data_IF_097355146956
#
_entry.id   IF_097355146956
#
_cell.length_a   1.000
_cell.length_b   1.000
_cell.length_c   1.000
_cell.angle_alpha   90.00
_cell.angle_beta   90.00
_cell.angle_gamma   90.00
#
_symmetry.space_group_name_H-M   'P 1'
#
loop_
_entity.id
_entity.type
_entity.pdbx_description
1 polymer ?
#
# COMPACT_ATOMS: atom_id res chain seq x y z
N UNK A 1 -16.77 8.40 11.72
CA UNK A 1 -16.55 7.27 11.37
C UNK A 1 -16.21 6.33 12.03
N UNK A 2 -16.11 6.52 13.44
CA UNK A 2 -15.74 5.83 14.58
C UNK A 2 -14.12 5.29 14.71
N UNK A 3 -13.20 5.80 14.13
CA UNK A 3 -11.90 5.58 14.19
C UNK A 3 -11.41 6.70 14.61
N UNK A 4 -10.29 6.23 15.82
CA UNK A 4 -9.38 7.09 16.73
C UNK A 4 -8.49 7.45 15.75
N UNK A 5 -8.10 8.90 16.00
CA UNK A 5 -6.63 9.46 15.26
C UNK A 5 -5.45 8.98 16.01
N UNK A 6 -4.71 8.05 15.28
CA UNK A 6 -3.47 7.68 15.95
C UNK A 6 -1.95 8.66 15.36
N UNK A 7 -1.82 10.08 15.43
CA UNK A 7 -0.71 10.57 14.85
C UNK A 7 0.67 9.86 15.30
N UNK A 8 1.44 9.59 14.19
CA UNK A 8 3.07 9.36 14.74
C UNK A 8 3.70 10.92 15.21
N UNK A 9 4.50 10.56 16.32
CA UNK A 9 5.01 11.51 16.55
C UNK A 9 6.04 12.40 15.35
N UNK A 10 6.50 13.82 15.33
CA UNK A 10 6.85 14.20 14.35
C UNK A 10 8.46 13.63 14.54
N UNK A 11 9.00 13.56 13.56
CA UNK A 11 10.54 12.33 13.18
C UNK A 11 10.50 11.61 14.44
N UNK A 12 9.87 10.44 14.55
CA UNK A 12 9.93 9.32 14.88
C UNK A 12 9.66 8.08 13.05
N UNK A 13 10.48 7.72 12.53
CA UNK A 13 10.43 7.47 11.09
C UNK A 13 9.69 6.05 11.38
N UNK A 14 9.78 5.26 12.83
CA UNK A 14 9.30 3.48 12.68
C UNK A 14 7.45 3.59 12.99
N UNK A 15 6.64 4.85 12.79
CA UNK A 15 5.37 4.27 12.95
C UNK A 15 4.83 4.94 11.71
N UNK A 16 5.49 5.07 10.61
CA UNK A 16 4.68 5.68 9.27
C UNK A 16 5.89 4.48 7.85
N UNK A 17 6.95 4.18 8.18
CA UNK A 17 7.43 3.21 7.85
C UNK A 17 7.18 2.17 6.04
N UNK A 18 5.80 1.43 6.88
CA UNK A 18 4.63 0.79 5.83
C UNK A 18 4.33 1.57 4.83
N UNK A 19 3.98 3.09 5.03
CA UNK A 19 3.63 4.05 4.20
C UNK A 19 4.77 4.83 3.68
N UNK A 20 5.82 4.99 3.82
CA UNK A 20 6.91 5.46 2.98
C UNK A 20 7.70 4.91 2.56
N UNK A 21 7.93 2.91 2.69
CA UNK A 21 8.18 1.98 1.61
C UNK A 21 7.05 2.11 0.79
N UNK A 22 5.67 1.91 0.65
CA UNK A 22 5.13 1.69 -0.30
C UNK A 22 4.79 3.28 -1.40
N UNK A 23 5.52 4.39 -0.95
CA UNK A 23 5.23 5.56 -1.47
C UNK A 23 6.63 5.92 -2.25
N UNK A 24 7.56 4.95 -1.66
CA UNK A 24 9.14 5.17 -2.37
C UNK A 24 8.88 3.94 -3.77
N UNK A 25 7.94 2.81 -3.66
CA UNK A 25 8.15 1.74 -4.64
C UNK A 25 7.18 2.18 -5.74
N UNK A 26 6.38 2.60 -5.16
CA UNK A 26 5.53 3.47 -6.18
C UNK A 26 5.73 5.01 -7.01
N UNK A 27 7.18 5.62 -6.16
CA UNK A 27 7.52 6.88 -7.30
C UNK A 27 8.81 5.73 -8.67
N UNK A 28 9.13 4.93 -7.60
CA UNK A 28 10.25 4.49 -7.88
C UNK A 28 10.19 3.21 -9.67
N UNK A 29 8.85 2.72 -9.13
CA UNK A 29 8.63 2.42 -10.60
C UNK A 29 7.04 2.45 -11.35
N UNK A 30 6.76 3.58 -11.05
CA UNK A 30 5.63 4.25 -12.03
C UNK A 30 6.16 5.80 -12.15
N UNK A 31 6.12 6.41 -11.13
CA UNK A 31 5.90 8.22 -11.57
C UNK A 31 7.47 8.46 -12.20
N UNK A 32 8.71 7.96 -11.93
CA UNK A 32 9.74 7.93 -12.56
C UNK A 32 10.21 7.56 -13.89
N UNK A 33 9.23 6.19 -13.67
CA UNK A 33 9.73 5.78 -15.43
C UNK A 33 8.88 6.07 -16.46
N UNK A 34 7.68 6.71 -16.31
CA UNK A 34 6.65 7.12 -17.20
C UNK A 34 6.29 8.46 -16.35
N UNK A 35 6.09 9.37 -17.81
CA UNK A 35 5.26 10.82 -17.88
C UNK A 35 3.64 9.89 -18.39
N UNK A 36 2.78 11.60 -17.88
CA UNK A 36 1.36 11.00 -17.99
C UNK A 36 1.15 12.41 -18.63
N UNK A 37 0.36 12.76 -19.50
CA UNK A 37 -0.48 13.78 -20.18
C UNK A 37 -1.41 14.54 -19.35
N UNK A 38 -2.64 13.34 -18.81
CA UNK A 38 -3.24 13.53 -18.34
C UNK A 38 -3.43 13.28 -16.47
N UNK A 39 -3.96 13.69 -15.80
CA UNK A 39 -4.43 13.60 -14.26
C UNK A 39 -5.10 11.77 -14.71
N UNK A 40 -6.06 11.88 -15.34
CA UNK A 40 -6.92 10.75 -15.76
C UNK A 40 -5.97 9.50 -15.76
N UNK A 41 -4.66 9.59 -16.83
CA UNK A 41 -3.90 8.60 -16.74
C UNK A 41 -3.11 8.19 -15.45
N UNK A 42 -2.75 9.08 -15.06
CA UNK A 42 -2.47 9.03 -14.07
C UNK A 42 -3.24 8.59 -12.73
N UNK A 43 -4.28 8.54 -13.04
CA UNK A 43 -5.16 8.00 -11.89
C UNK A 43 -5.58 6.69 -12.40
N UNK A 44 -5.75 6.02 -13.69
CA UNK A 44 -6.19 4.88 -14.08
C UNK A 44 -4.85 3.88 -13.95
N UNK A 45 -3.44 5.00 -13.94
CA UNK A 45 -2.12 4.04 -13.87
C UNK A 45 -1.64 3.63 -12.76
N UNK A 46 -2.48 4.42 -11.14
CA UNK A 46 -2.40 4.50 -10.25
C UNK A 46 -3.42 3.23 -9.54
N UNK A 47 -4.27 3.67 -9.61
CA UNK A 47 -5.13 2.02 -9.54
C UNK A 47 -4.71 0.81 -10.32
N UNK A 48 -4.04 0.54 -11.59
CA UNK A 48 -3.49 -0.59 -11.99
C UNK A 48 -1.99 -1.34 -11.09
N UNK A 49 -2.14 -0.13 -10.61
CA UNK A 49 -0.26 -0.30 -10.35
C UNK A 49 -1.12 -0.63 -8.44
N UNK A 50 -2.26 -0.18 -7.84
CA UNK A 50 -2.27 -0.27 -6.56
C UNK A 50 -2.80 -2.02 -6.42
N UNK A 51 -3.45 -2.57 -7.83
CA UNK A 51 -4.11 -3.89 -7.75
C UNK A 51 -2.95 -4.44 -8.20
N UNK A 52 -2.11 -4.18 -8.86
CA UNK A 52 -0.78 -5.04 -9.42
C UNK A 52 0.11 -5.36 -8.07
N UNK A 53 -0.18 -4.05 -7.05
CA UNK A 53 0.80 -4.48 -5.86
C UNK A 53 0.12 -5.37 -4.62
N UNK A 54 -1.13 -4.80 -4.61
CA UNK A 54 -1.79 -6.43 -3.40
C UNK A 54 -1.83 -7.46 -4.51
N UNK A 55 -1.88 -7.95 -5.11
CA UNK A 55 -2.27 -9.23 -5.47
C UNK A 55 -0.78 -9.62 -5.87
N UNK A 56 0.12 -9.39 -6.30
CA UNK A 56 1.24 -10.05 -7.20
C UNK A 56 2.56 -9.84 -6.31
N UNK A 57 2.61 -8.38 -5.40
CA UNK A 57 3.98 -8.59 -4.64
C UNK A 57 3.81 -9.09 -3.15
N UNK A 58 5.07 -10.03 -3.43
CA UNK A 58 5.00 -10.91 -2.00
C UNK A 58 6.25 -10.13 -1.47
N UNK A 59 5.77 -9.83 -0.10
CA UNK A 59 6.00 -9.15 0.95
C UNK A 59 7.13 -9.90 2.08
N UNK A 60 8.73 -9.60 2.54
CA UNK A 60 9.05 -10.27 3.11
C UNK A 60 7.83 -10.30 5.07
N UNK A 61 8.22 -9.18 4.97
CA UNK A 61 7.03 -8.72 6.57
C UNK A 61 5.65 -9.83 6.62
N UNK A 62 5.71 -9.99 5.55
CA UNK A 62 4.08 -10.88 5.83
C UNK A 62 4.04 -12.26 5.33
N UNK A 63 5.58 -12.58 5.57
CA UNK A 63 5.74 -13.97 5.40
C UNK A 63 5.76 -14.56 3.79
N UNK A 64 6.41 -13.95 2.83
CA UNK A 64 6.36 -13.66 1.76
C UNK A 64 4.51 -14.13 1.11
N UNK A 65 3.71 -13.72 1.42
CA UNK A 65 2.79 -13.49 0.86
C UNK A 65 1.74 -11.96 0.80
N UNK A 66 1.18 -11.86 -0.18
CA UNK A 66 0.44 -10.84 -0.99
C UNK A 66 0.07 -9.94 0.20
N UNK A 67 -0.23 -8.79 -0.18
CA UNK A 67 -1.19 -7.76 1.11
C UNK A 67 -2.46 -8.55 0.59
N UNK A 68 -3.16 -8.57 -0.22
CA UNK A 68 -4.60 -9.29 -0.68
C UNK A 68 -4.93 -10.63 0.01
N UNK A 69 -3.74 -11.28 0.14
CA UNK A 69 -3.94 -12.76 0.85
C UNK A 69 -3.87 -12.81 2.88
N UNK A 70 -2.91 -11.48 2.90
CA UNK A 70 -3.15 -11.56 4.35
C UNK A 70 -4.17 -10.45 4.44
N UNK A 71 -4.41 -9.69 3.79
CA UNK A 71 -5.74 -9.04 4.12
C UNK A 71 -7.01 -10.06 4.49
N UNK A 72 -7.56 -11.05 3.11
CA UNK A 72 -8.12 -11.93 3.47
C UNK A 72 -7.91 -12.60 4.75
N UNK A 73 -7.37 -13.44 5.10
CA UNK A 73 -6.70 -13.96 6.33
C UNK A 73 -7.13 -13.09 7.67
N UNK A 74 -7.06 -11.50 7.22
CA UNK A 74 -7.52 -10.72 8.63
C UNK A 74 -8.88 -10.29 8.85
N UNK A 75 -9.36 -10.28 7.67
CA UNK A 75 -10.81 -9.80 7.48
C UNK A 75 -11.20 -11.49 8.23
N UNK A 76 -11.24 -13.09 7.63
CA UNK A 76 -11.70 -14.08 8.15
C UNK A 76 -11.82 -14.17 9.43
N UNK A 77 -10.23 -14.05 10.50
CA UNK A 77 -10.03 -13.62 11.52
C UNK A 77 -10.87 -12.74 12.07
N UNK A 78 -11.55 -11.65 11.64
CA UNK A 78 -12.03 -10.41 12.44
C UNK A 78 -13.67 -10.83 12.29
N UNK A 79 -14.09 -11.97 11.16
CA UNK A 79 -15.66 -12.46 11.42
C UNK A 79 -15.58 -13.61 12.15
N UNK A 80 -14.91 -14.30 12.67
CA UNK A 80 -14.68 -15.62 13.43
C UNK A 80 -14.71 -15.24 14.46
N UNK A 81 -14.14 -14.14 15.01
CA UNK A 81 -14.31 -13.54 16.63
C UNK A 81 -15.91 -12.96 17.03
#
# INVERSE_FOLDING_TARGET
LGLESSPAFVREPEGNGCAERFIRVLKENLLWQRRFDTALDLRHALHAFKDTYNQRWILQRHGYRTPAQVRADQTNLAMAA
#
